data_IF_241256801962
#
_entry.id   IF_241256801962
#
_cell.length_a   1.000
_cell.length_b   1.000
_cell.length_c   1.000
_cell.angle_alpha   90.00
_cell.angle_beta   90.00
_cell.angle_gamma   90.00
#
_symmetry.space_group_name_H-M   'P 1'
#
loop_
_entity.id
_entity.type
_entity.pdbx_description
1 polymer ?
#
# COMPACT_ATOMS: atom_id res chain seq x y z
N UNK A 1 -17.33 8.99 -2.27
CA UNK A 1 -15.98 8.76 -2.81
C UNK A 1 -15.49 10.13 -1.93
N UNK A 2 -14.01 9.49 -1.42
CA UNK A 2 -13.37 10.94 -0.54
C UNK A 2 -12.60 11.62 -1.81
N UNK A 3 -12.83 12.79 -1.80
CA UNK A 3 -12.06 14.06 -2.29
C UNK A 3 -10.59 14.16 -2.16
N UNK A 4 -9.66 13.94 -1.86
CA UNK A 4 -8.10 13.85 -1.91
C UNK A 4 -8.23 15.55 -1.90
N UNK A 5 -7.55 16.43 -1.11
CA UNK A 5 -6.87 17.86 -1.43
C UNK A 5 -5.62 17.50 -2.23
N UNK A 6 -4.91 18.74 -2.69
CA UNK A 6 -3.46 18.83 -3.55
C UNK A 6 -2.08 18.12 -2.56
N UNK A 7 -2.40 18.42 -1.45
CA UNK A 7 -1.14 18.04 -0.79
C UNK A 7 -1.71 16.50 0.03
N UNK A 8 -2.32 15.72 -0.31
CA UNK A 8 -2.80 14.30 0.19
C UNK A 8 -2.91 13.68 -1.22
N UNK A 9 -2.41 12.40 -0.65
CA UNK A 9 -2.41 10.88 -1.45
C UNK A 9 -2.24 10.01 -0.42
N UNK A 10 -3.47 9.15 -1.07
CA UNK A 10 -3.43 7.20 -0.84
C UNK A 10 -2.92 6.71 -1.36
N UNK A 11 -2.32 5.63 -0.46
CA UNK A 11 -1.88 3.78 -1.15
C UNK A 11 -3.45 3.60 -1.32
N UNK A 12 -4.02 3.15 -1.83
CA UNK A 12 -5.07 2.02 -1.81
C UNK A 12 -4.64 0.46 -1.76
N UNK A 13 -5.10 0.01 -1.26
CA UNK A 13 -4.75 -1.64 -1.30
C UNK A 13 -6.27 -2.54 -1.58
N UNK A 14 -5.92 -3.23 -2.70
CA UNK A 14 -7.02 -4.31 -2.68
C UNK A 14 -6.95 -5.61 -3.13
N UNK A 15 -6.89 -6.62 -2.17
CA UNK A 15 -7.45 -8.09 -2.17
C UNK A 15 -8.31 -8.75 -2.99
N UNK A 16 -7.93 -9.12 -4.40
CA UNK A 16 -9.12 -10.03 -4.63
C UNK A 16 -9.29 -11.44 -3.96
N UNK A 17 -10.13 -12.36 -4.74
CA UNK A 17 -10.20 -13.70 -3.99
C UNK A 17 -9.95 -14.65 -4.49
N UNK A 18 -8.58 -14.10 -5.10
CA UNK A 18 -7.58 -15.26 -5.05
C UNK A 18 -6.77 -15.11 -4.38
N UNK A 19 -6.58 -14.13 -3.59
CA UNK A 19 -6.09 -13.58 -2.62
C UNK A 19 -4.57 -12.79 -2.95
N UNK A 20 -4.78 -12.28 -4.48
CA UNK A 20 -4.19 -11.21 -5.15
C UNK A 20 -3.99 -9.84 -4.79
N UNK A 21 -2.32 -9.39 -4.07
CA UNK A 21 -2.82 -7.89 -3.96
C UNK A 21 -2.35 -6.97 -4.68
N UNK A 22 -3.12 -5.66 -4.95
CA UNK A 22 -3.12 -5.06 -6.00
C UNK A 22 -2.90 -3.32 -5.40
N UNK A 23 -2.26 -2.71 -5.74
CA UNK A 23 -1.97 -1.40 -5.31
C UNK A 23 -2.46 -0.72 -6.16
N UNK A 24 -3.21 0.51 -5.88
CA UNK A 24 -3.43 1.98 -6.27
C UNK A 24 -3.42 3.19 -5.56
N UNK A 25 -2.47 3.99 -6.37
CA UNK A 25 -2.69 5.53 -5.81
C UNK A 25 -3.42 6.13 -6.05
N UNK A 26 -4.41 7.25 -5.12
CA UNK A 26 -5.47 8.26 -5.16
C UNK A 26 -4.27 9.62 -4.51
N UNK A 27 -4.35 10.40 -5.41
CA UNK A 27 -3.95 11.98 -4.85
C UNK A 27 -4.83 12.90 -5.84
N UNK A 28 -5.09 14.21 -5.28
CA UNK A 28 -5.05 15.37 -5.74
C UNK A 28 -4.14 16.17 -6.62
N UNK A 29 -3.33 15.71 -6.09
CA UNK A 29 -2.33 16.06 -6.96
C UNK A 29 -1.01 15.39 -7.44
N UNK A 30 -1.50 14.71 -8.66
CA UNK A 30 -0.27 13.33 -8.99
C UNK A 30 1.51 13.54 -8.72
N UNK A 31 1.51 14.73 -9.74
CA UNK A 31 3.24 15.75 -9.24
C UNK A 31 3.80 15.76 -8.38
N UNK A 32 2.34 16.59 -7.58
CA UNK A 32 3.19 17.07 -5.86
C UNK A 32 3.92 16.24 -5.17
N UNK A 33 4.30 16.32 -3.85
CA UNK A 33 5.22 15.51 -3.08
C UNK A 33 4.49 14.27 -2.94
N UNK A 34 3.21 14.69 -2.05
CA UNK A 34 2.14 13.57 -1.79
C UNK A 34 2.30 12.16 -2.46
N UNK A 35 1.53 12.80 -3.94
CA UNK A 35 1.29 12.08 -5.04
C UNK A 35 3.00 10.94 -5.13
N UNK A 36 3.78 12.14 -5.68
CA UNK A 36 5.27 11.15 -5.71
C UNK A 36 5.69 10.31 -4.77
N UNK A 37 5.15 10.70 -4.04
CA UNK A 37 5.72 10.05 -1.89
C UNK A 37 4.87 8.46 -2.82
N UNK A 38 3.84 8.47 -2.60
CA UNK A 38 2.71 7.57 -2.64
C UNK A 38 3.23 6.69 -3.87
N UNK A 39 3.14 6.87 -4.88
CA UNK A 39 3.84 6.62 -6.28
C UNK A 39 5.15 5.39 -5.95
N UNK A 40 6.44 6.02 -5.16
CA UNK A 40 7.09 5.15 -5.06
C UNK A 40 6.92 4.32 -3.79
N UNK A 41 6.18 4.52 -3.18
CA UNK A 41 6.06 2.98 -1.93
C UNK A 41 5.36 2.31 -2.88
N UNK A 42 4.28 2.57 -3.66
CA UNK A 42 3.79 2.12 -4.42
C UNK A 42 4.45 0.78 -4.99
N UNK A 43 5.36 1.37 -6.61
CA UNK A 43 6.19 0.80 -6.84
C UNK A 43 7.26 0.00 -6.22
N UNK A 44 7.83 0.49 -4.63
CA UNK A 44 9.05 -0.42 -3.91
C UNK A 44 7.84 -1.99 -3.63
N UNK A 45 6.65 -1.78 -3.12
CA UNK A 45 5.65 -2.48 -2.77
C UNK A 45 5.68 -3.49 -3.56
N UNK A 46 5.25 -3.16 -4.79
CA UNK A 46 5.16 -4.09 -6.02
C UNK A 46 6.00 -4.68 -6.44
N UNK A 47 7.45 -4.11 -6.72
CA UNK A 47 8.93 -4.95 -7.32
C UNK A 47 9.98 -5.33 -6.16
N UNK A 48 9.87 -4.81 -5.04
CA UNK A 48 10.64 -5.65 -4.02
C UNK A 48 10.17 -6.44 -2.80
N UNK A 49 10.67 -7.65 -3.36
CA UNK A 49 9.95 -9.18 -3.07
C UNK A 49 10.56 -8.89 -1.07
N UNK A 50 11.52 -8.02 -0.64
CA UNK A 50 11.95 -8.28 0.49
C UNK A 50 11.33 -6.91 1.59
N UNK A 51 10.70 -5.97 0.78
CA UNK A 51 10.47 -5.19 1.56
C UNK A 51 8.73 -5.81 1.85
N UNK A 52 8.03 -6.57 0.64
CA UNK A 52 7.15 -6.97 0.48
C UNK A 52 7.03 -7.80 2.05
N UNK A 53 8.00 -8.57 1.74
CA UNK A 53 7.86 -9.92 2.83
C UNK A 53 8.18 -9.15 4.51
N UNK A 54 9.31 -8.09 4.67
CA UNK A 54 9.07 -7.29 5.65
C UNK A 54 7.54 -6.76 6.24
N UNK A 55 7.13 -5.96 5.41
CA UNK A 55 5.62 -5.49 5.60
C UNK A 55 4.85 -6.44 5.61
N UNK A 56 4.83 -7.90 5.32
CA UNK A 56 3.88 -8.81 5.39
C UNK A 56 4.20 -9.40 6.95
N UNK A 57 5.66 -9.86 7.66
CA UNK A 57 5.68 -10.00 8.79
C UNK A 57 5.39 -9.17 9.76
N UNK A 58 5.49 -7.62 9.71
CA UNK A 58 5.22 -6.53 10.28
C UNK A 58 3.66 -6.84 10.58
N UNK A 59 2.57 -7.36 9.97
CA UNK A 59 1.50 -7.35 10.16
C UNK A 59 1.14 -8.98 10.20
N UNK A 60 1.36 -10.27 9.85
CA UNK A 60 1.53 -11.34 10.57
C UNK A 60 1.83 -10.97 12.28
N UNK A 61 2.35 -9.99 12.62
CA UNK A 61 2.66 -9.92 13.78
C UNK A 61 1.67 -9.55 14.78
N UNK A 62 0.75 -8.96 14.33
CA UNK A 62 -0.49 -8.50 14.60
C UNK A 62 -1.56 -9.64 14.68
N UNK A 63 -1.40 -10.52 13.95
CA UNK A 63 -2.45 -11.02 13.22
C UNK A 63 -1.89 -12.73 13.02
N UNK A 64 -1.75 -13.33 14.21
CA UNK A 64 -1.71 -14.28 15.10
C UNK A 64 0.14 -15.44 14.76
N UNK A 65 -0.03 -16.03 15.58
CA UNK A 65 -1.36 -16.91 16.53
C UNK A 65 -0.54 -17.37 18.14
N UNK A 66 -1.34 -18.62 18.86
CA UNK A 66 -1.28 -19.39 19.64
C UNK A 66 -2.62 -20.34 19.78
N UNK A 67 -2.97 -21.27 18.66
CA UNK A 67 -3.89 -21.86 18.56
C UNK A 67 -3.27 -23.48 17.74
N UNK A 68 -2.58 -24.69 18.46
CA UNK A 68 -1.76 -25.82 17.65
C UNK A 68 -0.44 -26.09 18.12
#
# INVERSE_FOLDING_TARGET
>A
MMELKDNQAALILEVDGDGGVSVNVASGDVDGPAGAICQAIAVKLMQDEVFQAEIMDMIEVDGGGSEG
#
